data_IF_490242421314
#
_entry.id   IF_490242421314
#
_cell.length_a   1.000
_cell.length_b   1.000
_cell.length_c   1.000
_cell.angle_alpha   90.00
_cell.angle_beta   90.00
_cell.angle_gamma   90.00
#
_symmetry.space_group_name_H-M   'P 1'
#
loop_
_entity.id
_entity.type
_entity.pdbx_description
1 polymer ?
#
# COMPACT_ATOMS: atom_id res chain seq x y z
N UNK A 1 13.24 1.88 56.62
CA UNK A 1 12.85 3.01 55.77
C UNK A 1 12.86 2.81 54.57
N UNK A 2 11.69 2.58 53.60
CA UNK A 2 11.40 2.83 52.22
C UNK A 2 12.02 4.06 51.39
N UNK A 3 12.52 3.56 50.71
CA UNK A 3 12.32 4.64 48.89
C UNK A 3 13.27 3.83 47.83
N UNK A 4 13.06 3.97 46.62
CA UNK A 4 12.15 3.34 46.05
C UNK A 4 12.62 3.64 44.69
N UNK A 5 12.41 2.49 43.86
CA UNK A 5 12.86 2.11 42.56
C UNK A 5 12.25 3.57 41.69
N UNK A 6 13.69 3.82 40.36
CA UNK A 6 13.32 4.56 39.57
C UNK A 6 13.47 4.11 38.16
N UNK A 7 12.20 3.39 37.65
CA UNK A 7 11.81 2.91 36.37
C UNK A 7 12.75 3.65 35.47
N UNK A 8 13.48 2.95 34.75
CA UNK A 8 13.98 3.73 33.42
C UNK A 8 13.05 3.46 32.39
N UNK A 9 12.01 4.43 32.37
CA UNK A 9 11.02 4.62 31.39
C UNK A 9 11.88 5.08 30.27
N UNK A 10 11.77 3.69 29.49
CA UNK A 10 11.72 3.80 27.51
C UNK A 10 11.08 4.69 27.76
N UNK A 11 11.10 5.97 27.22
CA UNK A 11 9.95 7.01 26.07
C UNK A 11 9.89 6.11 25.04
N UNK A 12 8.82 5.54 24.69
CA UNK A 12 8.48 5.11 23.44
C UNK A 12 7.85 6.49 22.67
N UNK A 13 8.99 6.89 22.11
CA UNK A 13 8.63 8.35 20.97
C UNK A 13 7.54 7.22 20.14
N UNK A 14 6.43 7.45 20.22
CA UNK A 14 5.47 7.41 18.84
C UNK A 14 5.56 8.22 17.99
N UNK A 15 6.01 7.19 16.36
CA UNK A 15 6.54 7.84 15.02
C UNK A 15 6.15 9.31 15.40
N UNK A 16 7.09 10.32 15.14
CA UNK A 16 6.50 11.40 14.61
C UNK A 16 5.41 11.99 13.66
N UNK A 17 4.49 11.90 14.53
CA UNK A 17 3.17 12.48 13.13
C UNK A 17 3.14 13.65 12.74
N UNK A 18 4.04 13.57 11.77
CA UNK A 18 4.68 15.32 11.19
C UNK A 18 5.16 15.04 9.64
N UNK A 19 4.04 14.73 8.93
CA UNK A 19 3.80 14.47 7.43
C UNK A 19 2.90 15.52 7.30
N UNK A 20 2.51 16.61 6.56
CA UNK A 20 1.61 17.06 5.86
C UNK A 20 1.86 17.13 4.46
N UNK A 21 2.33 15.75 3.91
CA UNK A 21 3.21 15.17 3.38
C UNK A 21 1.78 14.18 2.29
N UNK A 22 1.59 14.33 1.12
CA UNK A 22 0.80 13.17 0.53
C UNK A 22 1.22 11.56 0.87
N UNK A 23 0.05 11.05 0.80
CA UNK A 23 0.06 9.35 1.02
C UNK A 23 1.51 8.89 0.33
N UNK A 24 2.04 8.02 0.87
CA UNK A 24 3.30 7.06 0.34
C UNK A 24 2.47 5.84 0.37
N UNK A 25 2.86 4.51 -0.53
CA UNK A 25 2.45 3.61 -0.70
C UNK A 25 3.92 3.27 0.39
N UNK A 26 3.90 2.58 1.37
CA UNK A 26 4.15 1.89 2.63
C UNK A 26 4.83 -0.43 2.37
N UNK A 27 3.71 0.11 1.54
CA UNK A 27 3.51 -1.61 1.62
C UNK A 27 2.14 -1.99 0.87
N UNK A 28 3.29 -3.51 -0.63
CA UNK A 28 1.72 -4.00 -1.40
C UNK A 28 1.79 -5.70 -0.82
N UNK A 29 0.56 -6.01 -0.78
CA UNK A 29 0.43 -7.48 -0.62
C UNK A 29 -0.78 -8.18 -1.86
N UNK A 30 0.30 -8.78 -2.64
CA UNK A 30 -0.86 -9.18 -3.93
C UNK A 30 -1.57 -10.28 -3.49
N UNK A 31 -2.46 -10.91 -4.24
CA UNK A 31 -2.96 -12.36 -3.58
C UNK A 31 -3.81 -12.79 -5.48
N UNK A 32 -3.87 -13.94 -5.05
CA UNK A 32 -4.38 -15.34 -5.89
C UNK A 32 -5.56 -14.63 -6.73
N UNK A 33 -6.46 -13.72 -6.27
CA UNK A 33 -7.31 -13.43 -6.74
C UNK A 33 -7.51 -12.43 -7.30
N UNK A 34 -6.28 -11.77 -7.98
CA UNK A 34 -6.15 -10.59 -8.54
C UNK A 34 -6.84 -9.08 -7.65
N UNK A 35 -6.60 -9.32 -6.52
CA UNK A 35 -6.72 -8.47 -5.73
C UNK A 35 -4.94 -7.89 -5.03
N UNK A 36 -4.80 -6.61 -4.59
CA UNK A 36 -4.37 -5.95 -3.99
C UNK A 36 -4.61 -5.19 -2.52
N UNK A 37 -3.76 -5.59 -1.36
CA UNK A 37 -4.28 -4.86 0.20
C UNK A 37 -2.33 -4.53 0.12
N UNK A 38 -3.04 -2.91 0.02
CA UNK A 38 -1.69 -1.94 -0.18
C UNK A 38 -1.88 -1.08 1.42
N UNK A 39 -1.02 -1.18 1.75
CA UNK A 39 -0.83 0.11 3.36
C UNK A 39 -0.11 1.61 3.09
N UNK A 40 -0.83 2.53 3.38
CA UNK A 40 -0.37 3.77 3.06
C UNK A 40 0.49 4.36 4.56
N UNK A 41 1.52 5.15 4.22
CA UNK A 41 2.36 6.03 5.35
C UNK A 41 1.33 6.47 6.62
N UNK A 42 0.16 6.64 6.15
CA UNK A 42 -0.89 7.65 7.13
C UNK A 42 -1.90 5.96 8.03
N UNK A 43 -0.96 5.11 8.16
CA UNK A 43 -1.72 3.79 7.88
C UNK A 43 -2.87 3.38 7.54
N UNK A 44 -3.25 4.26 6.71
CA UNK A 44 -4.68 3.75 6.06
C UNK A 44 -4.62 2.18 4.87
N UNK A 45 -5.53 1.49 4.90
CA UNK A 45 -5.27 -0.19 4.25
C UNK A 45 -6.37 -0.17 3.27
N UNK A 46 -5.75 -0.02 2.19
CA UNK A 46 -6.78 0.03 0.67
C UNK A 46 -6.81 -1.42 0.30
N UNK A 47 -8.06 -1.77 0.02
CA UNK A 47 -8.16 -2.93 -0.88
C UNK A 47 -8.55 -2.14 -2.17
N UNK A 48 -7.96 -3.30 -3.26
CA UNK A 48 -7.52 -2.59 -4.68
C UNK A 48 -8.27 -4.58 -5.15
N UNK A 49 -9.39 -4.13 -5.81
CA UNK A 49 -9.52 -5.32 -7.11
C UNK A 49 -9.19 -4.98 -8.27
N UNK A 50 -8.40 -5.77 -9.08
CA UNK A 50 -7.86 -5.72 -10.41
C UNK A 50 -8.43 -6.27 -11.30
N UNK A 51 -9.62 -7.24 -10.67
CA UNK A 51 -10.01 -7.90 -11.99
C UNK A 51 -10.69 -7.52 -13.46
N UNK A 52 -11.58 -5.70 -13.01
CA UNK A 52 -11.95 -4.86 -13.82
C UNK A 52 -11.28 -4.62 -14.84
N UNK A 53 -10.06 -4.32 -14.42
CA UNK A 53 -8.79 -4.12 -15.55
C UNK A 53 -8.54 -4.90 -16.38
N UNK A 54 -7.99 -6.56 -15.84
CA UNK A 54 -7.95 -7.28 -16.57
C UNK A 54 -8.66 -7.31 -18.26
N UNK A 55 -9.92 -7.15 -18.38
CA UNK A 55 -10.11 -6.89 -19.43
C UNK A 55 -9.94 -5.73 -20.59
N UNK A 56 -9.17 -4.98 -20.06
CA UNK A 56 -8.63 -3.94 -20.91
C UNK A 56 -7.58 -4.35 -21.39
N UNK A 57 -7.18 -4.43 -23.04
CA UNK A 57 -6.13 -4.65 -23.42
C UNK A 57 -4.88 -4.37 -23.17
N UNK A 58 -4.88 -3.01 -21.84
CA UNK A 58 -3.45 -2.46 -21.66
C UNK A 58 -3.38 -2.89 -20.31
N UNK A 59 -3.84 -3.57 -19.96
CA UNK A 59 -3.40 -4.64 -19.00
C UNK A 59 -3.67 -6.15 -18.40
N UNK A 60 -4.11 -6.79 -20.10
CA UNK A 60 -4.16 -7.81 -20.06
C UNK A 60 -2.88 -9.04 -19.62
N UNK A 61 -1.78 -8.10 -19.38
CA UNK A 61 -0.52 -9.34 -19.21
C UNK A 61 -0.66 -9.56 -16.68
N UNK A 62 -1.54 -8.56 -16.84
CA UNK A 62 -1.75 -9.03 -15.21
C UNK A 62 -3.02 -9.71 -15.38
N UNK A 63 -3.36 -10.09 -16.23
CA UNK A 63 -4.48 -11.86 -16.80
C UNK A 63 -3.43 -13.22 -15.75
N UNK A 64 -2.15 -12.86 -16.17
CA UNK A 64 -1.01 -13.90 -15.97
C UNK A 64 -0.94 -13.96 -14.57
N UNK A 65 -1.04 -14.69 -13.35
CA UNK A 65 -1.18 -15.03 -12.25
C UNK A 65 0.07 -14.59 -11.32
N UNK A 66 1.46 -15.37 -12.60
CA UNK A 66 3.05 -15.42 -11.79
C UNK A 66 3.08 -13.77 -12.09
N UNK A 67 2.79 -13.34 -13.03
CA UNK A 67 2.85 -11.62 -13.19
C UNK A 67 2.70 -10.51 -12.32
N UNK A 68 1.04 -10.76 -12.53
CA UNK A 68 0.38 -10.27 -11.29
C UNK A 68 1.01 -10.20 -9.98
N UNK A 69 1.50 -11.37 -9.45
CA UNK A 69 2.50 -11.22 -8.20
C UNK A 69 3.33 -11.11 -7.80
N UNK A 70 4.06 -10.34 -9.14
CA UNK A 70 5.37 -9.60 -9.08
C UNK A 70 5.63 -8.58 -9.00
N UNK A 71 4.74 -8.18 -8.67
CA UNK A 71 4.23 -6.82 -8.40
C UNK A 71 4.77 -6.40 -7.09
N UNK A 72 5.71 -4.97 -7.61
CA UNK A 72 7.02 -4.07 -6.63
C UNK A 72 6.21 -2.39 -6.29
N UNK A 73 7.03 -1.97 -5.31
CA UNK A 73 6.10 -0.93 -5.53
C UNK A 73 7.06 0.43 -4.98
N UNK A 74 7.30 1.25 -5.63
CA UNK A 74 7.57 2.47 -4.34
C UNK A 74 6.74 3.75 -4.01
N UNK A 75 7.30 4.71 -3.11
CA UNK A 75 6.54 5.41 -2.30
C UNK A 75 5.36 5.81 -3.16
N UNK A 76 5.28 6.12 -4.60
CA UNK A 76 3.59 7.09 -4.94
C UNK A 76 3.61 5.83 -5.98
N UNK A 77 4.09 4.73 -6.52
CA UNK A 77 3.85 4.29 -8.02
C UNK A 77 3.88 2.22 -7.48
N UNK A 78 2.93 1.74 -8.02
CA UNK A 78 3.28 0.33 -8.26
C UNK A 78 3.45 -0.24 -9.45
N UNK A 79 4.07 -0.78 -9.53
CA UNK A 79 4.76 -1.49 -10.85
C UNK A 79 4.80 -3.37 -11.32
N UNK A 80 4.48 -3.47 -12.46
CA UNK A 80 4.85 -4.90 -12.71
C UNK A 80 6.11 -4.66 -13.64
N UNK A 81 6.17 -3.98 -14.72
CA UNK A 81 6.97 -3.71 -15.55
C UNK A 81 6.91 -2.17 -15.70
N UNK A 82 8.24 -1.63 -16.71
CA UNK A 82 8.23 -0.54 -17.46
C UNK A 82 6.51 -0.08 -18.08
N UNK A 83 6.06 -0.41 -18.15
CA UNK A 83 4.69 0.00 -19.38
C UNK A 83 3.62 -0.50 -18.77
N UNK A 84 3.23 -1.59 -17.29
CA UNK A 84 2.47 -1.33 -16.07
C UNK A 84 2.51 -0.85 -14.74
N UNK A 85 1.97 0.06 -14.61
CA UNK A 85 2.43 0.83 -13.43
C UNK A 85 0.85 1.61 -13.02
N UNK A 86 0.84 1.75 -11.74
CA UNK A 86 -0.26 2.59 -11.25
C UNK A 86 0.45 3.18 -9.94
N UNK A 87 -0.36 4.80 -10.22
CA UNK A 87 0.35 5.85 -9.17
C UNK A 87 -0.79 6.05 -8.46
N UNK A 88 -0.53 6.32 -7.13
CA UNK A 88 -1.04 6.04 -5.87
C UNK A 88 -2.51 7.33 -5.92
N UNK A 89 -2.80 7.96 -6.53
CA UNK A 89 -3.75 8.94 -7.13
C UNK A 89 -5.34 7.91 -7.80
N UNK A 90 -4.31 7.38 -8.35
CA UNK A 90 -5.13 6.56 -9.55
C UNK A 90 -5.57 5.02 -8.62
N UNK A 91 -4.93 4.84 -7.74
CA UNK A 91 -5.44 3.53 -6.68
C UNK A 91 -6.67 4.65 -5.19
N UNK A 92 -5.95 5.32 -4.94
CA UNK A 92 -6.95 6.08 -4.27
C UNK A 92 -8.42 6.54 -5.08
N UNK A 93 -8.75 6.92 -6.52
CA UNK A 93 -9.87 7.38 -6.58
C UNK A 93 -10.30 6.03 -6.97
N UNK A 94 -9.84 4.92 -7.34
CA UNK A 94 -10.53 3.71 -7.25
C UNK A 94 -11.05 3.21 -6.40
N UNK A 95 -10.45 3.60 -5.29
CA UNK A 95 -10.93 3.24 -3.92
C UNK A 95 -11.62 3.91 -3.10
N UNK A 96 -12.32 5.36 -3.55
CA UNK A 96 -13.12 5.78 -3.19
C UNK A 96 -14.17 5.69 -4.07
N UNK A 97 -14.34 5.69 -5.10
CA UNK A 97 -15.48 4.79 -6.06
C UNK A 97 -16.25 3.39 -5.59
N UNK A 98 -16.10 3.15 -4.51
CA UNK A 98 -16.43 1.87 -4.03
C UNK A 98 -16.97 2.20 -2.55
N UNK A 99 -17.59 3.50 -1.85
CA UNK A 99 -17.71 3.59 -1.01
C UNK A 99 -19.54 4.46 -1.10
#
# INVERSE_FOLDING_TARGET
>A
MITSQSDHLIQIVPPKEGGSGRPRIIEVIPHQDFSLDITLSDHQHLKLNMKRFLSSPAYNKLSHIGFFLSVKHDHRTIYWDETHDMHIDQILDFSRTLS
#
